data_IF_959121491484
#
_entry.id   IF_959121491484
#
_cell.length_a   1.000
_cell.length_b   1.000
_cell.length_c   1.000
_cell.angle_alpha   90.00
_cell.angle_beta   90.00
_cell.angle_gamma   90.00
#
_symmetry.space_group_name_H-M   'P 1'
#
loop_
_entity.id
_entity.type
_entity.pdbx_description
1 polymer ?
#
# COMPACT_ATOMS: atom_id res chain seq x y z
N UNK A 1 -25.62 54.72 14.77
CA UNK A 1 -25.08 54.63 13.37
C UNK A 1 -24.24 53.67 12.95
N UNK A 2 -25.05 51.74 13.10
CA UNK A 2 -24.47 50.83 12.72
C UNK A 2 -24.80 50.56 11.62
N UNK A 3 -23.49 50.19 10.38
CA UNK A 3 -23.91 50.07 9.42
C UNK A 3 -23.44 48.28 9.13
N UNK A 4 -24.44 48.34 7.76
CA UNK A 4 -24.41 46.07 7.74
C UNK A 4 -23.27 46.17 7.18
N UNK A 5 -23.23 45.27 8.45
CA UNK A 5 -21.99 43.94 8.31
C UNK A 5 -20.44 44.48 8.96
N UNK A 6 -20.62 44.87 10.74
CA UNK A 6 -19.68 44.78 11.46
C UNK A 6 -18.37 43.54 11.24
N UNK A 7 -17.83 43.35 10.20
CA UNK A 7 -17.13 42.61 10.08
C UNK A 7 -16.17 43.45 9.37
N UNK A 8 -14.75 43.50 9.57
CA UNK A 8 -13.74 44.06 9.63
C UNK A 8 -13.11 43.76 7.77
N UNK A 9 -13.00 44.85 7.00
CA UNK A 9 -12.15 44.64 5.70
C UNK A 9 -11.42 43.86 5.44
N UNK A 10 -11.37 42.21 4.82
CA UNK A 10 -10.25 42.00 5.21
C UNK A 10 -8.90 42.50 4.86
N UNK A 11 -8.11 42.34 5.69
CA UNK A 11 -7.07 43.47 5.33
C UNK A 11 -5.57 42.84 4.27
N UNK A 12 -5.92 41.65 4.09
CA UNK A 12 -5.15 40.45 2.98
C UNK A 12 -6.02 39.86 2.04
N UNK A 13 -6.26 40.45 1.07
CA UNK A 13 -6.73 39.35 0.14
C UNK A 13 -5.38 38.84 -1.07
N UNK A 14 -5.23 37.14 -0.30
CA UNK A 14 -3.80 36.87 -1.23
C UNK A 14 -5.04 35.47 -2.66
N UNK A 15 -5.24 36.68 -3.18
CA UNK A 15 -5.84 36.30 -4.77
C UNK A 15 -4.40 34.96 -5.36
N UNK A 16 -4.21 33.94 -5.09
CA UNK A 16 -4.07 32.69 -5.86
C UNK A 16 -4.52 32.27 -6.67
N UNK A 17 -4.36 32.39 -7.79
CA UNK A 17 -4.67 31.50 -8.95
C UNK A 17 -3.43 30.47 -9.20
N UNK A 18 -4.06 29.11 -8.20
CA UNK A 18 -3.26 28.16 -8.65
C UNK A 18 -3.94 27.01 -9.67
N UNK A 19 -3.05 26.85 -10.58
CA UNK A 19 -3.39 26.08 -11.73
C UNK A 19 -2.02 24.51 -12.09
N UNK A 20 -2.93 23.86 -11.68
CA UNK A 20 -1.83 22.37 -11.61
C UNK A 20 -2.37 21.78 -12.82
N UNK A 21 -1.36 21.21 -13.80
CA UNK A 21 -1.79 20.48 -14.46
C UNK A 21 -0.92 19.24 -14.78
N UNK A 22 -0.91 17.99 -15.17
CA UNK A 22 -0.42 16.90 -15.36
C UNK A 22 -0.90 16.03 -16.55
N UNK A 23 0.31 15.81 -17.40
CA UNK A 23 0.03 15.27 -18.56
C UNK A 23 0.64 13.26 -18.16
N UNK A 24 0.02 12.59 -19.09
CA UNK A 24 0.10 10.68 -18.93
C UNK A 24 0.00 10.66 -20.58
N UNK A 25 1.73 10.15 -21.05
CA UNK A 25 1.03 9.25 -22.05
C UNK A 25 1.80 8.22 -22.08
N UNK A 26 0.61 7.42 -22.81
CA UNK A 26 0.97 5.79 -22.45
C UNK A 26 0.72 4.89 -24.09
N UNK A 27 2.10 4.17 -24.28
CA UNK A 27 1.64 3.14 -25.67
C UNK A 27 1.85 1.69 -24.60
N UNK A 28 1.06 0.77 -25.16
CA UNK A 28 0.80 -0.73 -24.98
C UNK A 28 0.74 -1.53 -25.93
N UNK A 29 1.33 -2.75 -25.86
CA UNK A 29 0.96 -4.20 -26.65
C UNK A 29 0.82 -4.99 -25.96
N UNK A 30 0.10 -6.14 -26.33
CA UNK A 30 -0.16 -7.09 -25.42
C UNK A 30 -0.65 -8.65 -26.52
N UNK A 31 -0.11 -9.47 -26.25
CA UNK A 31 -0.25 -10.71 -27.19
C UNK A 31 -0.81 -12.05 -26.23
N UNK A 32 -1.57 -12.46 -26.74
CA UNK A 32 -1.96 -13.42 -25.72
C UNK A 32 -2.14 -14.69 -27.07
N UNK A 33 -1.62 -15.98 -26.61
CA UNK A 33 -1.14 -17.31 -27.50
C UNK A 33 -1.84 -18.59 -26.89
N UNK A 34 -2.45 -19.39 -27.57
CA UNK A 34 -3.15 -20.20 -26.43
C UNK A 34 -2.91 -21.45 -27.59
N UNK A 35 -2.53 -22.42 -27.55
CA UNK A 35 -1.98 -23.72 -28.14
C UNK A 35 -2.70 -24.88 -27.18
N UNK A 36 -4.13 -25.10 -28.22
CA UNK A 36 -4.89 -25.99 -27.58
C UNK A 36 -5.75 -26.16 -26.40
N UNK A 37 -5.94 -25.01 -26.57
CA UNK A 37 -7.00 -24.70 -24.73
C UNK A 37 -5.51 -25.79 -23.86
N UNK A 38 -4.64 -25.83 -23.67
CA UNK A 38 -3.97 -26.53 -22.79
C UNK A 38 -2.68 -24.89 -22.18
N UNK A 39 -2.06 -24.93 -23.40
CA UNK A 39 -0.65 -24.09 -22.57
C UNK A 39 -1.09 -22.17 -23.21
N UNK A 40 -1.15 -22.10 -22.43
CA UNK A 40 -1.44 -19.93 -22.38
C UNK A 40 0.22 -18.99 -22.29
N UNK A 41 -0.06 -18.35 -23.19
CA UNK A 41 1.11 -17.38 -22.76
C UNK A 41 0.13 -16.13 -23.24
N UNK A 42 0.46 -14.91 -22.32
CA UNK A 42 0.50 -13.61 -22.56
C UNK A 42 1.86 -12.58 -22.30
N UNK A 43 1.79 -12.32 -22.92
CA UNK A 43 2.72 -11.17 -22.67
C UNK A 43 2.37 -9.63 -22.96
N UNK A 44 2.91 -8.68 -22.61
CA UNK A 44 2.31 -7.50 -22.59
C UNK A 44 3.49 -6.46 -22.18
N UNK A 45 3.28 -5.50 -23.02
CA UNK A 45 4.40 -4.24 -22.57
C UNK A 45 3.80 -2.74 -22.35
N UNK A 46 4.17 -2.29 -21.63
CA UNK A 46 3.55 -0.70 -21.22
C UNK A 46 5.14 0.28 -21.65
N UNK A 47 4.37 1.18 -22.01
CA UNK A 47 5.72 2.29 -21.84
C UNK A 47 4.78 3.50 -21.88
N UNK A 48 5.13 3.68 -20.33
CA UNK A 48 4.38 6.22 -19.75
C UNK A 48 5.70 6.12 -19.60
N UNK A 49 4.99 7.64 -19.97
CA UNK A 49 5.46 8.89 -19.90
C UNK A 49 4.63 10.07 -18.95
N UNK A 50 5.07 10.46 -18.05
CA UNK A 50 4.41 11.38 -17.11
C UNK A 50 4.93 12.74 -16.71
N UNK A 51 4.24 14.07 -17.09
CA UNK A 51 4.61 15.38 -16.60
C UNK A 51 5.38 15.98 -15.18
N UNK A 52 4.98 14.59 -14.23
CA UNK A 52 5.31 14.68 -12.76
C UNK A 52 6.83 14.32 -12.28
N UNK A 53 7.68 14.03 -13.37
CA UNK A 53 8.91 13.43 -13.53
C UNK A 53 9.91 14.59 -14.50
N UNK A 54 11.02 14.38 -13.83
CA UNK A 54 12.08 15.19 -14.76
C UNK A 54 12.21 14.79 -15.90
N UNK A 55 12.88 15.33 -17.29
CA UNK A 55 13.17 15.50 -18.20
C UNK A 55 14.07 13.79 -18.01
N UNK A 56 14.67 13.22 -17.22
CA UNK A 56 15.64 11.97 -17.16
C UNK A 56 14.31 10.63 -17.03
N UNK A 57 13.75 11.39 -15.85
CA UNK A 57 12.39 10.04 -15.74
C UNK A 57 11.15 10.00 -16.17
N UNK A 58 11.01 11.13 -17.10
CA UNK A 58 9.87 10.59 -17.70
C UNK A 58 9.13 9.86 -17.48
N UNK A 59 10.06 8.69 -18.45
CA UNK A 59 9.26 7.95 -19.17
C UNK A 59 9.75 6.28 -18.41
N UNK A 60 8.57 5.07 -18.06
CA UNK A 60 9.08 3.98 -17.27
C UNK A 60 8.24 2.92 -18.34
N UNK A 61 9.19 2.02 -18.82
CA UNK A 61 8.69 0.64 -18.87
C UNK A 61 8.55 -0.46 -18.45
N UNK A 62 7.41 -1.39 -18.33
CA UNK A 62 6.45 -2.14 -17.15
C UNK A 62 6.23 -3.04 -18.56
N UNK A 63 6.91 -4.19 -18.33
CA UNK A 63 6.91 -5.63 -19.19
C UNK A 63 5.78 -6.58 -18.52
N UNK A 64 5.11 -7.47 -18.71
CA UNK A 64 4.45 -8.43 -17.97
C UNK A 64 4.42 -10.19 -18.82
N UNK A 65 5.27 -10.93 -18.11
CA UNK A 65 4.17 -12.03 -18.81
C UNK A 65 3.97 -13.06 -17.80
N UNK A 66 2.54 -13.79 -18.48
CA UNK A 66 2.10 -14.98 -17.90
C UNK A 66 1.70 -16.24 -18.57
N UNK A 67 1.86 -17.33 -17.67
CA UNK A 67 1.99 -18.41 -18.46
C UNK A 67 1.17 -19.34 -17.66
N UNK A 68 0.38 -20.12 -18.06
CA UNK A 68 -1.06 -20.89 -17.95
C UNK A 68 -1.09 -22.56 -18.51
N UNK A 69 -0.93 -23.25 -17.65
CA UNK A 69 -1.35 -24.68 -18.45
C UNK A 69 -2.64 -25.50 -17.47
N UNK A 70 -3.22 -25.99 -18.34
CA UNK A 70 -4.18 -26.56 -18.00
C UNK A 70 -4.13 -27.94 -18.35
N UNK A 71 -3.64 -28.24 -16.99
CA UNK A 71 -3.31 -30.04 -16.74
C UNK A 71 -4.61 -30.80 -16.94
N UNK A 72 -5.80 -30.49 -16.77
CA UNK A 72 -7.09 -31.25 -17.05
C UNK A 72 -7.72 -31.53 -18.40
N UNK A 73 -6.73 -30.72 -19.19
CA UNK A 73 -6.83 -31.23 -20.69
C UNK A 73 -6.05 -32.24 -21.27
N UNK A 74 -4.54 -32.41 -20.51
CA UNK A 74 -3.78 -33.40 -20.43
C UNK A 74 -3.88 -35.12 -20.96
N UNK A 75 -4.02 -35.67 -21.69
CA UNK A 75 -4.37 -37.17 -21.90
C UNK A 75 -4.53 -37.75 -20.66
N UNK A 76 -3.11 -38.05 -19.88
CA UNK A 76 -3.06 -38.35 -18.35
C UNK A 76 -4.12 -38.10 -17.47
N UNK A 77 -4.83 -37.29 -17.66
CA UNK A 77 -6.27 -36.66 -16.77
C UNK A 77 -7.47 -36.63 -17.01
N UNK A 78 -7.72 -36.92 -18.54
CA UNK A 78 -8.85 -37.05 -19.18
C UNK A 78 -10.04 -38.13 -18.76
N UNK A 79 -9.27 -39.15 -17.91
CA UNK A 79 -9.96 -40.50 -17.28
C UNK A 79 -10.55 -39.91 -16.20
N UNK A 80 -9.92 -38.58 -15.60
CA UNK A 80 -10.35 -38.67 -13.99
C UNK A 80 -11.86 -37.75 -14.00
N UNK A 81 -12.74 -38.19 -14.08
CA UNK A 81 -14.32 -37.73 -14.32
C UNK A 81 -14.79 -36.13 -12.98
N UNK A 82 -14.31 -36.71 -11.79
CA UNK A 82 -14.06 -36.18 -10.28
C UNK A 82 -13.47 -35.02 -10.58
N UNK A 83 -12.51 -34.71 -11.79
CA UNK A 83 -11.84 -33.05 -11.60
C UNK A 83 -12.15 -32.76 -12.80
N UNK A 84 -12.89 -31.26 -12.80
CA UNK A 84 -13.46 -31.21 -14.30
C UNK A 84 -12.18 -29.87 -14.80
N UNK A 85 -11.50 -29.14 -13.86
CA UNK A 85 -10.53 -28.40 -14.26
C UNK A 85 -9.31 -28.48 -13.19
N UNK A 86 -8.31 -28.39 -14.17
CA UNK A 86 -7.24 -27.98 -13.36
C UNK A 86 -6.17 -27.15 -14.19
N UNK A 87 -5.91 -26.01 -13.62
CA UNK A 87 -4.79 -24.86 -13.78
C UNK A 87 -4.10 -24.63 -13.03
N UNK A 88 -2.28 -24.53 -13.76
CA UNK A 88 -1.36 -24.15 -12.85
C UNK A 88 -0.98 -22.94 -13.43
N UNK A 89 -1.03 -21.93 -12.75
CA UNK A 89 -0.12 -20.15 -13.53
C UNK A 89 0.81 -19.85 -12.72
N UNK A 90 1.29 -19.03 -13.45
CA UNK A 90 2.43 -18.79 -13.20
C UNK A 90 2.86 -16.98 -13.43
N UNK A 91 2.99 -16.19 -12.76
CA UNK A 91 3.06 -14.91 -13.75
C UNK A 91 4.17 -14.06 -12.70
N UNK A 92 4.72 -12.70 -13.90
CA UNK A 92 5.84 -11.86 -13.76
C UNK A 92 5.24 -10.43 -14.30
N UNK A 93 4.93 -9.52 -13.47
CA UNK A 93 4.98 -8.37 -14.05
C UNK A 93 5.63 -7.01 -13.36
N UNK A 94 6.10 -5.92 -13.62
CA UNK A 94 6.71 -5.15 -13.34
C UNK A 94 5.51 -4.08 -13.47
N UNK A 95 4.73 -3.05 -12.81
CA UNK A 95 4.35 -1.96 -12.43
C UNK A 95 4.88 -0.59 -12.22
N UNK A 96 4.23 1.03 -12.55
CA UNK A 96 5.08 1.96 -12.08
C UNK A 96 3.62 2.13 -11.31
N UNK A 97 4.18 3.58 -9.93
CA UNK A 97 3.50 3.93 -9.82
C UNK A 97 4.23 5.61 -9.58
N UNK A 98 3.26 6.77 -9.24
CA UNK A 98 3.62 7.93 -9.70
C UNK A 98 3.05 9.10 -8.60
N UNK A 99 2.04 8.68 -7.79
CA UNK A 99 1.34 9.04 -6.53
C UNK A 99 2.31 10.09 -6.09
N UNK A 100 2.57 11.18 -6.24
CA UNK A 100 3.05 12.51 -5.66
C UNK A 100 2.64 13.67 -6.42
N UNK A 101 3.13 14.48 -5.26
CA UNK A 101 2.56 16.11 -5.92
C UNK A 101 3.84 16.80 -7.33
N UNK A 102 2.65 17.36 -7.91
CA UNK A 102 3.08 18.03 -9.36
C UNK A 102 4.01 19.13 -9.43
N UNK A 103 4.68 18.70 -10.01
CA UNK A 103 6.26 20.18 -9.97
C UNK A 103 6.90 19.95 -9.17
N UNK A 104 7.15 18.39 -8.40
CA UNK A 104 8.14 18.42 -7.30
C UNK A 104 9.72 18.38 -8.51
N UNK A 105 9.90 18.08 -9.57
CA UNK A 105 11.04 18.19 -10.12
C UNK A 105 11.59 19.70 -10.50
N UNK A 106 10.83 20.90 -10.13
CA UNK A 106 11.04 22.29 -9.88
C UNK A 106 10.85 22.87 -8.59
N UNK A 107 11.80 24.21 -8.71
CA UNK A 107 11.68 24.73 -7.73
C UNK A 107 10.52 25.68 -7.64
N UNK A 108 9.54 25.25 -7.29
CA UNK A 108 8.29 26.66 -6.96
C UNK A 108 8.09 27.64 -6.32
N UNK A 109 8.44 28.82 -6.93
CA UNK A 109 7.74 29.56 -5.45
C UNK A 109 6.86 30.12 -5.18
N UNK A 110 6.85 30.19 -3.46
CA UNK A 110 5.70 29.89 -2.60
C UNK A 110 5.84 31.00 -2.12
N UNK A 111 4.62 31.45 -1.57
CA UNK A 111 4.62 32.87 -0.32
C UNK A 111 5.10 31.64 0.91
N UNK A 112 5.79 32.26 2.05
CA UNK A 112 6.06 32.12 3.07
C UNK A 112 5.00 31.80 4.04
N UNK A 113 4.91 31.10 5.36
CA UNK A 113 4.43 31.23 6.53
C UNK A 113 4.61 31.75 7.57
N UNK A 114 3.67 31.77 9.06
CA UNK A 114 4.11 32.39 9.93
C UNK A 114 5.48 31.94 10.60
N UNK A 115 5.89 30.99 10.34
CA UNK A 115 7.18 29.58 10.49
C UNK A 115 8.31 30.26 9.72
N UNK A 116 8.34 30.71 8.87
CA UNK A 116 9.01 31.08 7.91
C UNK A 116 9.03 32.77 6.74
N UNK A 117 9.04 33.58 8.42
CA UNK A 117 9.18 35.25 8.23
C UNK A 117 10.63 35.89 8.11
N UNK A 118 10.94 37.23 7.64
CA UNK A 118 12.50 37.86 7.72
C UNK A 118 11.85 39.47 8.25
N UNK A 119 11.87 39.50 9.63
CA UNK A 119 11.72 41.10 10.56
C UNK A 119 13.18 42.10 10.59
N UNK A 120 11.81 42.90 9.96
CA UNK A 120 12.62 43.96 9.96
C UNK A 120 12.56 44.89 11.45
N UNK A 121 13.09 44.99 12.33
CA UNK A 121 12.74 45.65 13.68
C UNK A 121 11.81 44.62 14.29
N UNK A 122 10.04 45.28 14.76
CA UNK A 122 9.53 44.84 15.26
C UNK A 122 8.29 44.03 14.22
N UNK A 123 8.69 44.24 13.28
CA UNK A 123 7.57 43.62 12.03
C UNK A 123 8.13 42.53 11.42
N UNK A 124 7.42 41.73 11.50
CA UNK A 124 7.72 40.30 10.79
C UNK A 124 6.81 40.42 9.31
N UNK A 125 7.60 39.98 8.29
CA UNK A 125 6.60 39.64 6.90
C UNK A 125 7.10 38.80 6.51
N UNK A 126 6.02 37.85 5.29
CA UNK A 126 6.11 36.83 4.62
C UNK A 126 7.14 36.85 3.50
N UNK A 127 7.69 36.56 3.16
CA UNK A 127 8.77 36.25 2.36
C UNK A 127 8.38 35.60 1.01
N UNK A 128 8.53 35.66 -0.64
CA UNK A 128 8.58 34.23 -1.58
C UNK A 128 9.76 33.78 -0.84
N UNK A 129 9.49 32.15 -1.17
CA UNK A 129 10.24 31.48 -0.84
C UNK A 129 10.53 29.97 -1.74
N UNK A 130 11.57 29.59 -2.85
CA UNK A 130 11.78 28.32 -3.37
C UNK A 130 10.62 26.88 -2.33
N UNK A 131 9.74 26.35 -2.92
CA UNK A 131 9.77 24.59 -2.58
C UNK A 131 10.73 24.25 -2.66
N UNK A 132 10.89 22.82 -1.44
CA UNK A 132 11.69 21.88 -1.68
C UNK A 132 11.88 21.14 -3.05
N UNK A 133 12.92 20.69 -3.78
CA UNK A 133 12.88 19.96 -4.95
C UNK A 133 13.82 18.82 -5.20
N UNK A 134 13.11 17.78 -6.03
CA UNK A 134 13.70 16.60 -6.54
C UNK A 134 13.98 16.62 -8.07
N UNK A 135 15.11 16.92 -8.66
CA UNK A 135 15.25 16.94 -10.27
C UNK A 135 14.98 15.40 -10.97
N UNK A 136 15.79 14.56 -9.69
CA UNK A 136 15.61 13.13 -9.84
C UNK A 136 14.78 12.21 -9.36
N UNK A 137 13.53 12.48 -8.76
CA UNK A 137 12.75 11.88 -8.82
C UNK A 137 12.04 11.25 -10.03
N UNK A 138 11.98 9.75 -9.61
CA UNK A 138 11.57 8.53 -10.77
C UNK A 138 10.37 7.33 -10.21
N UNK A 139 9.82 6.95 -10.95
CA UNK A 139 9.23 6.14 -11.23
C UNK A 139 9.56 5.23 -9.30
N UNK A 140 8.46 5.08 -8.92
CA UNK A 140 8.09 3.66 -7.40
C UNK A 140 7.71 2.71 -8.48
N UNK A 141 8.71 1.73 -8.61
CA UNK A 141 8.61 0.29 -9.12
C UNK A 141 7.72 -0.97 -8.41
N UNK A 142 7.08 -1.66 -9.11
CA UNK A 142 6.48 -3.46 -8.26
C UNK A 142 6.53 -4.40 -9.15
N UNK A 143 7.90 -5.11 -8.78
CA UNK A 143 7.81 -5.93 -9.09
C UNK A 143 7.06 -7.20 -8.50
N UNK A 144 5.98 -7.86 -9.20
CA UNK A 144 5.51 -8.84 -8.85
C UNK A 144 5.28 -10.23 -9.46
N UNK A 145 5.28 -10.96 -8.57
CA UNK A 145 5.54 -12.54 -8.88
C UNK A 145 3.88 -13.05 -8.65
N UNK A 146 3.71 -14.18 -9.28
CA UNK A 146 2.51 -14.83 -8.57
C UNK A 146 2.49 -15.93 -9.24
N UNK A 147 1.84 -17.13 -8.09
CA UNK A 147 2.07 -18.74 -8.43
C UNK A 147 0.42 -19.24 -7.94
N UNK A 148 0.00 -19.49 -9.11
CA UNK A 148 -1.95 -19.67 -9.39
C UNK A 148 -2.08 -21.38 -9.14
N UNK A 149 -2.72 -21.84 -8.33
CA UNK A 149 -3.19 -23.13 -8.93
C UNK A 149 -4.88 -23.62 -8.72
N UNK A 150 -5.54 -23.37 -9.86
CA UNK A 150 -6.80 -23.22 -10.24
C UNK A 150 -7.58 -24.29 -10.48
N UNK A 151 -8.38 -25.00 -9.48
CA UNK A 151 -8.91 -26.18 -9.56
C UNK A 151 -10.60 -26.21 -9.34
N UNK A 152 -11.30 -27.41 -9.94
CA UNK A 152 -12.53 -27.29 -10.25
C UNK A 152 -12.88 -29.12 -9.90
N UNK A 153 -13.89 -29.26 -9.35
CA UNK A 153 -14.42 -31.00 -8.68
C UNK A 153 -15.80 -31.11 -8.96
N UNK A 154 -16.33 -31.80 -9.71
CA UNK A 154 -17.53 -32.54 -9.75
C UNK A 154 -18.53 -31.51 -10.63
N UNK A 155 -18.11 -31.42 -11.91
CA UNK A 155 -18.50 -30.61 -13.25
C UNK A 155 -18.71 -28.84 -12.48
N UNK A 156 -17.55 -28.67 -11.79
CA UNK A 156 -17.36 -27.32 -10.90
C UNK A 156 -18.50 -27.38 -9.86
N UNK A 157 -18.67 -28.04 -9.14
CA UNK A 157 -19.78 -28.15 -7.98
C UNK A 157 -18.31 -27.45 -6.77
N UNK A 158 -17.56 -27.72 -6.89
CA UNK A 158 -16.97 -27.29 -5.83
C UNK A 158 -15.30 -26.84 -6.92
N UNK A 159 -15.30 -25.39 -6.74
CA UNK A 159 -14.23 -24.44 -7.52
C UNK A 159 -13.78 -23.71 -6.80
N UNK A 160 -12.35 -23.43 -6.78
CA UNK A 160 -11.35 -22.43 -6.53
C UNK A 160 -9.78 -21.96 -6.79
N UNK A 161 -9.33 -21.34 -6.26
CA UNK A 161 -8.18 -21.13 -6.66
C UNK A 161 -6.86 -21.24 -4.91
N UNK A 162 -5.61 -21.35 -5.35
CA UNK A 162 -4.46 -21.16 -4.17
C UNK A 162 -3.45 -20.45 -4.77
N UNK A 163 -3.54 -19.05 -4.46
CA UNK A 163 -2.32 -18.02 -4.97
C UNK A 163 -1.51 -17.63 -4.22
N UNK A 164 0.27 -17.59 -4.04
CA UNK A 164 0.86 -17.16 -3.64
C UNK A 164 1.38 -16.47 -4.71
N UNK A 165 1.78 -15.20 -3.79
CA UNK A 165 2.41 -14.01 -4.38
C UNK A 165 3.24 -13.43 -3.31
N UNK A 166 4.14 -12.96 -4.13
CA UNK A 166 5.54 -12.06 -3.59
C UNK A 166 5.97 -10.83 -4.39
N UNK A 167 5.30 -9.18 -4.06
CA UNK A 167 5.72 -7.98 -4.54
C UNK A 167 6.78 -7.31 -4.16
N UNK A 168 7.81 -7.02 -4.41
CA UNK A 168 8.96 -6.12 -4.10
C UNK A 168 8.71 -4.61 -4.85
N UNK A 169 8.55 -4.01 -4.37
CA UNK A 169 8.52 -2.16 -4.72
C UNK A 169 9.66 -1.63 -4.02
N UNK A 170 10.35 -1.13 -5.15
CA UNK A 170 11.68 -0.30 -5.25
C UNK A 170 11.03 0.95 -6.06
N UNK A 171 12.42 2.13 -5.06
CA UNK A 171 12.05 3.41 -5.54
C UNK A 171 10.93 4.01 -4.82
N UNK A 172 10.64 3.23 -3.50
CA UNK A 172 9.65 4.50 -2.69
C UNK A 172 9.35 5.68 -2.71
N UNK A 173 8.51 6.15 -3.19
CA UNK A 173 8.19 7.86 -3.11
C UNK A 173 7.65 8.07 -1.96
N UNK A 174 8.33 8.87 -0.88
CA UNK A 174 7.92 9.42 0.61
C UNK A 174 9.11 10.80 0.66
N UNK A 175 8.05 11.34 1.59
CA UNK A 175 8.84 12.45 2.27
C UNK A 175 9.64 12.39 3.16
N UNK A 176 10.82 12.74 3.66
CA UNK A 176 11.54 12.58 4.67
C UNK A 176 11.99 13.98 4.80
N UNK A 177 12.93 13.65 6.17
CA UNK A 177 13.43 14.71 6.35
C UNK A 177 14.70 14.78 6.09
N UNK A 178 15.69 16.14 5.14
CA UNK A 178 17.34 15.81 4.79
C UNK A 178 17.86 17.24 5.72
N UNK A 179 19.13 16.76 5.42
CA UNK A 179 19.98 18.38 6.16
C UNK A 179 19.57 19.71 5.71
N UNK A 180 19.80 20.49 6.91
CA UNK A 180 19.80 21.55 7.01
C UNK A 180 20.38 22.11 5.67
N UNK A 181 20.23 22.63 5.02
CA UNK A 181 20.89 23.52 3.60
C UNK A 181 20.80 22.73 2.47
N UNK A 182 20.75 21.57 2.56
CA UNK A 182 20.72 20.87 1.32
C UNK A 182 19.94 20.59 0.27
N UNK A 183 18.44 21.38 0.71
CA UNK A 183 17.91 21.70 -0.25
C UNK A 183 16.98 22.90 0.47
N UNK A 184 16.02 23.73 -0.17
CA UNK A 184 15.30 24.33 0.14
C UNK A 184 13.96 24.96 1.12
N UNK A 185 14.15 23.31 1.94
CA UNK A 185 13.02 23.00 2.96
C UNK A 185 13.90 21.57 3.21
N UNK A 186 13.94 21.62 4.93
CA UNK A 186 14.14 20.49 5.84
C UNK A 186 13.55 19.05 5.54
N UNK A 187 12.80 18.79 4.56
CA UNK A 187 11.58 17.50 4.12
C UNK A 187 11.40 17.94 2.51
N UNK A 188 12.02 16.33 2.01
CA UNK A 188 11.90 16.10 0.64
C UNK A 188 11.11 14.82 0.08
N UNK A 189 10.07 15.30 -0.57
CA UNK A 189 9.65 13.88 -1.15
C UNK A 189 10.56 13.46 -2.15
N UNK A 190 11.22 12.34 -2.27
CA UNK A 190 11.80 11.47 -2.80
C UNK A 190 11.93 10.37 -2.94
N UNK A 191 12.72 9.25 -3.43
CA UNK A 191 12.77 7.86 -4.32
C UNK A 191 13.51 7.56 -2.50
N UNK A 192 13.15 7.03 -1.59
CA UNK A 192 14.01 6.87 -0.15
C UNK A 192 13.91 5.10 0.13
N UNK A 193 12.89 3.81 -0.55
CA UNK A 193 13.65 2.45 0.26
C UNK A 193 12.98 2.03 -0.97
N UNK A 194 12.78 0.28 -0.25
CA UNK A 194 12.14 -0.66 -1.17
C UNK A 194 11.15 -1.19 -0.24
N UNK A 195 10.36 -2.12 -0.25
CA UNK A 195 9.55 -2.99 0.38
C UNK A 195 9.03 -4.43 0.02
N UNK A 196 8.53 -5.10 0.62
CA UNK A 196 7.98 -6.60 0.23
C UNK A 196 7.16 -6.70 0.98
N UNK A 197 5.76 -7.41 -0.35
CA UNK A 197 4.66 -7.46 0.33
C UNK A 197 5.05 -9.02 0.11
N UNK A 198 4.17 -10.35 0.30
CA UNK A 198 4.22 -11.80 0.00
C UNK A 198 2.87 -12.49 0.92
N UNK A 199 1.94 -13.20 0.24
CA UNK A 199 0.90 -13.16 1.05
C UNK A 199 0.39 -14.56 0.16
N UNK A 200 -0.28 -15.39 0.51
CA UNK A 200 -1.47 -16.62 0.50
C UNK A 200 -2.64 -15.98 0.29
N UNK A 201 -3.36 -16.16 -1.01
CA UNK A 201 -4.86 -16.28 -0.91
C UNK A 201 -5.38 -17.82 -1.45
N UNK A 202 -6.58 -18.08 -0.73
CA UNK A 202 -7.34 -18.79 -0.61
C UNK A 202 -9.10 -18.80 -1.53
N UNK A 203 -9.26 -19.39 -2.12
CA UNK A 203 -11.04 -19.28 -2.56
C UNK A 203 -11.17 -20.26 -3.00
N UNK A 204 -12.52 -20.56 -1.94
CA UNK A 204 -13.49 -22.11 -2.95
C UNK A 204 -14.95 -21.39 -2.74
N UNK A 205 -15.90 -21.85 -4.04
CA UNK A 205 -16.62 -21.54 -4.50
C UNK A 205 -17.05 -23.02 -4.71
N UNK A 206 -18.22 -22.88 -3.69
CA UNK A 206 -19.23 -24.39 -3.50
C UNK A 206 -20.64 -24.67 -3.50
N UNK A 207 -20.91 -24.92 -4.70
CA UNK A 207 -22.90 -25.14 -4.96
C UNK A 207 -23.13 -26.54 -4.25
N UNK A 208 -23.48 -26.32 -2.57
CA UNK A 208 -24.06 -27.34 -2.00
C UNK A 208 -25.13 -27.66 -2.39
N UNK A 209 -26.21 -27.31 -2.70
CA UNK A 209 -27.67 -27.52 -3.00
C UNK A 209 -27.81 -26.92 -4.44
N UNK A 210 -28.52 -28.15 -5.33
CA UNK A 210 -28.61 -27.36 -6.50
C UNK A 210 -30.51 -27.34 -6.47
N UNK A 211 -31.42 -26.44 -6.81
CA UNK A 211 -32.70 -25.78 -6.91
C UNK A 211 -33.39 -26.84 -7.29
N UNK A 212 -32.78 -27.39 -8.84
CA UNK A 212 -33.47 -27.83 -9.40
C UNK A 212 -33.62 -29.46 -9.17
N UNK A 213 -33.12 -30.28 -7.94
CA UNK A 213 -32.85 -31.09 -7.40
C UNK A 213 -33.87 -31.43 -5.43
N UNK A 214 -33.76 -30.15 -5.13
CA UNK A 214 -34.11 -29.84 -3.61
C UNK A 214 -35.24 -28.53 -3.60
N UNK A 215 -35.34 -27.88 -4.69
CA UNK A 215 -36.08 -26.77 -4.20
C UNK A 215 -35.64 -25.49 -3.64
N UNK A 216 -34.65 -25.16 -2.82
CA UNK A 216 -33.85 -25.16 -2.32
C UNK A 216 -32.22 -25.03 -2.68
N UNK A 217 -31.65 -23.76 -3.53
CA UNK A 217 -30.50 -23.54 -4.18
C UNK A 217 -29.68 -23.19 -3.30
N UNK A 218 -28.21 -23.58 -3.04
CA UNK A 218 -27.19 -22.99 -1.59
C UNK A 218 -25.86 -23.08 -2.35
N UNK A 219 -25.58 -21.83 -2.53
CA UNK A 219 -24.06 -21.52 -3.22
C UNK A 219 -23.19 -20.71 -1.55
N UNK A 220 -21.89 -21.16 -1.88
CA UNK A 220 -20.92 -20.84 -0.64
C UNK A 220 -19.78 -20.07 -1.34
N UNK A 221 -19.29 -18.94 -0.99
CA UNK A 221 -17.93 -18.74 -1.50
C UNK A 221 -17.26 -18.16 -0.13
N UNK A 222 -16.28 -18.60 0.35
CA UNK A 222 -15.19 -18.39 0.89
C UNK A 222 -13.46 -18.03 0.32
N UNK A 223 -13.43 -17.02 1.18
CA UNK A 223 -12.16 -16.57 0.70
C UNK A 223 -10.98 -16.31 1.99
N UNK A 224 -10.12 -16.70 2.03
CA UNK A 224 -9.21 -16.73 3.03
C UNK A 224 -7.68 -16.01 2.71
N UNK A 225 -7.63 -14.73 3.04
CA UNK A 225 -5.74 -14.49 3.27
C UNK A 225 -4.91 -14.40 4.15
N UNK A 226 -3.45 -14.22 3.87
CA UNK A 226 -2.61 -13.74 4.55
C UNK A 226 -1.30 -13.16 4.19
N UNK A 227 -1.18 -12.01 4.48
CA UNK A 227 0.04 -10.84 3.84
C UNK A 227 0.69 -10.19 5.21
N UNK A 228 1.86 -10.60 4.94
CA UNK A 228 2.99 -10.25 5.32
C UNK A 228 3.67 -9.12 4.78
N UNK A 229 3.95 -7.59 5.08
CA UNK A 229 3.98 -6.41 4.67
C UNK A 229 5.95 -6.41 5.52
N UNK A 230 6.89 -5.90 5.12
CA UNK A 230 8.25 -5.53 5.07
C UNK A 230 8.51 -4.66 4.89
N UNK A 231 9.21 -3.32 5.68
CA UNK A 231 10.25 -2.35 4.97
C UNK A 231 11.54 -2.93 4.67
N UNK A 232 11.86 -3.25 3.73
CA UNK A 232 13.34 -3.98 3.30
C UNK A 232 14.30 -2.89 3.78
N UNK A 233 14.19 -1.84 2.91
CA UNK A 233 15.27 -0.25 3.14
C UNK A 233 14.74 1.06 3.03
N UNK A 234 15.49 1.76 3.76
CA UNK A 234 15.11 3.19 3.78
C UNK A 234 16.74 3.59 3.31
N UNK A 235 17.15 4.28 2.19
CA UNK A 235 17.94 4.65 1.55
C UNK A 235 19.21 6.04 2.56
N UNK A 236 20.25 4.76 3.16
CA UNK A 236 20.70 5.84 4.05
C UNK A 236 21.69 6.34 3.84
N UNK A 237 22.06 6.64 2.66
CA UNK A 237 22.74 7.55 1.87
C UNK A 237 21.85 9.26 2.12
N UNK A 238 20.79 9.72 2.76
CA UNK A 238 20.17 11.03 3.52
C UNK A 238 20.22 10.91 4.93
N UNK A 239 20.86 9.89 5.40
CA UNK A 239 21.04 9.65 7.00
C UNK A 239 19.78 9.46 8.25
N UNK A 240 18.76 8.60 6.82
CA UNK A 240 17.49 8.50 7.84
C UNK A 240 17.13 7.46 8.29
N UNK A 241 17.22 6.62 9.04
CA UNK A 241 17.02 5.34 9.79
C UNK A 241 16.34 4.76 9.89
N UNK A 242 15.24 5.72 10.16
CA UNK A 242 13.48 5.29 10.81
C UNK A 242 12.98 6.51 10.31
N UNK A 243 11.72 6.38 10.04
CA UNK A 243 10.28 7.67 9.43
C UNK A 243 9.59 7.65 10.33
N UNK A 244 9.41 8.19 11.34
CA UNK A 244 8.08 8.61 12.29
C UNK A 244 7.30 8.65 11.83
N UNK A 245 5.56 7.85 11.93
CA UNK A 245 4.73 8.11 11.32
C UNK A 245 3.57 8.20 11.78
N UNK A 246 1.89 7.96 11.23
CA UNK A 246 0.66 7.33 12.41
C UNK A 246 0.49 8.78 13.02
N UNK A 247 0.67 9.79 12.77
CA UNK A 247 0.11 11.30 13.60
C UNK A 247 -1.28 11.09 14.25
N UNK A 248 -0.87 11.38 16.01
CA UNK A 248 -2.31 11.24 16.71
C UNK A 248 -2.59 12.52 16.90
N UNK A 249 -4.41 12.36 16.85
CA UNK A 249 -4.94 13.77 17.61
C UNK A 249 -4.57 13.88 19.40
N UNK A 250 -4.36 15.52 18.90
CA UNK A 250 -3.94 16.22 20.50
C UNK A 250 -2.26 16.40 20.77
N UNK A 251 -1.47 16.59 19.64
CA UNK A 251 0.16 16.71 19.61
C UNK A 251 0.32 17.06 18.38
N UNK A 252 0.72 18.36 17.94
CA UNK A 252 1.45 18.69 16.89
C UNK A 252 3.22 18.15 17.19
N UNK A 253 3.32 17.03 15.90
CA UNK A 253 4.79 16.44 15.79
C UNK A 253 4.71 15.39 16.43
N UNK A 254 3.17 14.72 16.50
CA UNK A 254 3.09 13.35 17.62
C UNK A 254 2.78 12.01 16.71
N UNK A 255 3.44 10.84 16.63
CA UNK A 255 3.10 9.98 15.85
C UNK A 255 3.19 8.49 17.05
N UNK A 256 2.59 7.88 16.51
CA UNK A 256 2.48 6.28 17.01
C UNK A 256 3.03 5.25 16.33
N UNK A 257 4.09 5.23 15.38
CA UNK A 257 4.04 4.50 14.35
C UNK A 257 5.63 4.81 13.96
N UNK A 258 6.60 4.01 13.30
CA UNK A 258 7.73 4.30 12.42
C UNK A 258 7.59 3.02 11.31
N UNK A 259 8.28 3.82 10.55
CA UNK A 259 8.45 3.12 9.28
C UNK A 259 10.24 2.51 9.62
N UNK A 260 10.54 1.78 9.69
CA UNK A 260 12.02 0.79 10.00
C UNK A 260 12.51 -0.09 9.31
N UNK A 261 13.52 -0.38 8.24
CA UNK A 261 14.43 -1.98 8.39
C UNK A 261 14.09 -3.07 8.83
N UNK A 262 13.15 -3.34 8.11
CA UNK A 262 13.01 -5.41 8.62
C UNK A 262 12.12 -5.35 9.52
N UNK A 263 10.95 -4.45 9.60
CA UNK A 263 9.95 -4.53 10.66
C UNK A 263 8.48 -4.54 9.36
N UNK A 264 7.36 -4.60 10.10
CA UNK A 264 6.27 -4.13 9.35
C UNK A 264 6.23 -2.94 9.04
N UNK A 265 5.84 -2.29 7.87
CA UNK A 265 5.23 -0.79 7.87
C UNK A 265 4.32 -0.62 8.90
N UNK A 266 4.35 0.70 9.06
CA UNK A 266 3.26 1.39 10.47
C UNK A 266 3.29 0.09 11.49
N UNK A 267 4.42 -0.26 11.92
CA UNK A 267 4.71 -0.94 13.23
C UNK A 267 4.43 0.49 14.17
N UNK A 268 3.90 -0.05 15.72
CA UNK A 268 3.33 0.80 16.69
C UNK A 268 5.46 1.21 17.17
N UNK A 269 5.40 2.50 17.60
CA UNK A 269 6.26 2.76 18.06
C UNK A 269 6.35 2.89 19.65
N UNK A 270 6.87 2.02 20.15
CA UNK A 270 6.67 2.06 22.08
C UNK A 270 7.78 1.66 23.00
N UNK A 271 7.86 2.33 23.76
CA UNK A 271 8.84 1.58 25.52
C UNK A 271 8.14 0.06 25.72
N UNK A 272 9.24 -0.58 26.00
CA UNK A 272 8.14 -1.70 26.68
C UNK A 272 7.83 -1.54 27.96
N UNK A 273 6.38 -2.07 28.13
CA UNK A 273 5.79 -1.81 29.43
C UNK A 273 6.04 -2.57 30.44
N UNK A 274 6.24 -2.28 31.29
CA UNK A 274 6.45 -2.78 33.25
C UNK A 274 5.41 -3.04 33.57
N UNK A 275 5.12 -4.51 33.62
CA UNK A 275 3.53 -5.12 35.16
C UNK A 275 4.27 -5.82 36.10
N UNK A 276 3.34 -5.24 37.40
CA UNK A 276 3.19 -5.79 37.98
C UNK A 276 1.83 -5.99 38.45
N UNK A 277 1.74 -7.41 39.19
CA UNK A 277 0.17 -8.24 38.96
C UNK A 277 -0.48 -8.30 38.00
N UNK A 278 0.11 -8.35 36.69
CA UNK A 278 -0.72 -8.77 36.05
C UNK A 278 -1.07 -7.12 35.33
N UNK A 279 -0.65 -5.68 35.83
CA UNK A 279 -1.36 -4.77 35.84
C UNK A 279 -0.05 -3.85 35.23
N UNK A 280 0.02 -2.92 34.26
CA UNK A 280 0.95 -1.91 33.90
C UNK A 280 0.86 -1.04 34.67
N UNK A 281 2.22 -0.38 35.21
CA UNK A 281 2.41 0.36 36.02
C UNK A 281 2.92 1.58 35.34
N UNK A 282 2.21 2.64 35.89
CA UNK A 282 2.22 4.29 35.11
C UNK A 282 3.90 4.60 35.52
N UNK A 283 4.27 5.14 34.15
CA UNK A 283 5.87 5.72 34.39
C UNK A 283 6.72 4.77 34.73
N UNK A 284 6.40 3.06 34.53
CA UNK A 284 7.26 2.16 34.60
C UNK A 284 7.44 1.53 33.27
N UNK A 285 8.79 1.43 32.88
CA UNK A 285 9.17 0.72 31.29
C UNK A 285 10.42 -0.18 31.79
N UNK A 286 10.34 -1.34 31.12
CA UNK A 286 11.80 -2.18 30.68
C UNK A 286 12.46 -1.58 29.57
N UNK A 287 13.94 -1.39 30.16
CA UNK A 287 14.95 -1.02 28.98
C UNK A 287 14.74 -2.17 27.48
N UNK A 288 15.79 -1.79 26.56
CA UNK A 288 15.50 -2.62 25.37
C UNK A 288 15.89 -4.24 26.06
N UNK A 289 16.94 -4.41 26.85
CA UNK A 289 17.55 -5.53 27.05
C UNK A 289 16.29 -6.25 27.85
N UNK A 290 15.23 -5.64 28.67
CA UNK A 290 14.51 -6.22 29.62
C UNK A 290 14.79 -6.63 31.18
N UNK A 291 16.39 -5.97 31.35
CA UNK A 291 17.19 -6.48 32.71
C UNK A 291 16.82 -5.08 33.53
N UNK A 292 16.91 -4.03 33.28
CA UNK A 292 16.20 -2.97 33.88
C UNK A 292 14.78 -2.00 34.13
N UNK A 293 14.34 -1.56 35.05
CA UNK A 293 13.48 -1.01 34.96
C UNK A 293 13.44 0.96 35.23
N UNK A 294 13.19 1.44 34.63
CA UNK A 294 13.08 2.55 33.49
C UNK A 294 12.24 3.51 34.23
N UNK A 295 12.59 5.02 34.76
CA UNK A 295 10.77 5.76 35.16
C UNK A 295 10.59 7.00 34.05
N UNK A 296 10.89 6.51 33.26
CA UNK A 296 10.76 7.48 31.71
C UNK A 296 10.60 6.48 30.80
N UNK A 297 10.08 7.05 29.45
CA UNK A 297 10.15 6.35 28.53
C UNK A 297 10.61 7.49 27.18
N UNK A 298 12.18 7.12 26.58
CA UNK A 298 13.01 7.73 26.10
C UNK A 298 12.87 7.21 24.78
N UNK A 299 12.91 8.21 23.83
CA UNK A 299 13.72 7.76 22.44
C UNK A 299 14.32 6.67 22.22
N UNK A 300 15.60 6.53 23.04
CA UNK A 300 16.26 5.38 23.11
C UNK A 300 16.27 4.21 23.62
N UNK A 301 14.71 4.21 24.28
CA UNK A 301 14.00 2.43 24.72
C UNK A 301 13.09 2.39 24.24
N UNK A 302 12.95 3.08 22.80
CA UNK A 302 11.99 2.69 22.13
C UNK A 302 12.01 1.90 20.68
N UNK A 303 10.99 0.89 20.35
CA UNK A 303 10.88 -0.27 19.22
C UNK A 303 9.83 -0.30 18.54
N UNK A 304 9.76 -0.76 17.24
CA UNK A 304 9.01 -1.23 16.63
C UNK A 304 8.25 -2.36 17.03
N UNK A 305 7.01 -2.21 17.49
CA UNK A 305 6.10 -3.76 18.06
C UNK A 305 5.18 -3.48 17.74
N UNK A 306 4.43 -4.86 16.93
CA UNK A 306 3.37 -5.27 16.41
C UNK A 306 2.96 -4.48 15.38
N UNK A 307 2.55 -5.60 14.00
CA UNK A 307 1.83 -5.19 12.95
C UNK A 307 0.53 -4.38 12.93
N UNK A 308 0.31 -3.13 12.61
CA UNK A 308 -0.95 -2.96 12.58
C UNK A 308 -2.16 -4.11 11.82
N UNK A 309 -1.45 -4.36 10.94
CA UNK A 309 -2.44 -5.44 10.13
C UNK A 309 -3.15 -6.34 10.74
N UNK A 310 -3.97 -7.15 10.45
CA UNK A 310 -4.52 -8.78 10.55
C UNK A 310 -3.85 -9.85 10.17
N UNK A 311 -3.38 -10.26 10.66
CA UNK A 311 -2.61 -11.72 10.16
C UNK A 311 -3.89 -12.43 8.97
N UNK A 312 -4.66 -12.79 9.00
CA UNK A 312 -5.32 -13.58 8.32
C UNK A 312 -6.64 -12.52 8.26
N UNK A 313 -7.02 -12.17 6.95
CA UNK A 313 -8.43 -12.02 6.81
C UNK A 313 -9.56 -12.92 5.75
N UNK A 314 -10.41 -13.04 6.43
CA UNK A 314 -11.51 -14.12 5.70
C UNK A 314 -12.68 -13.71 5.37
N UNK A 315 -13.25 -14.10 4.03
CA UNK A 315 -14.70 -13.82 4.07
C UNK A 315 -15.37 -15.05 4.05
N UNK A 316 -16.39 -14.71 4.12
CA UNK A 316 -17.69 -16.48 3.65
C UNK A 316 -18.63 -15.37 2.77
N UNK A 317 -19.62 -15.89 2.07
CA UNK A 317 -20.50 -15.21 1.06
C UNK A 317 -21.34 -16.53 1.05
N UNK A 318 -22.78 -16.58 1.08
CA UNK A 318 -24.12 -17.22 1.08
C UNK A 318 -25.06 -16.95 0.40
N UNK A 319 -25.21 -17.73 -0.81
CA UNK A 319 -26.38 -17.46 -1.70
C UNK A 319 -27.56 -18.25 -1.59
N UNK A 320 -28.51 -18.54 -0.91
CA UNK A 320 -29.88 -19.15 -0.64
C UNK A 320 -31.19 -18.60 -1.78
N UNK A 321 -31.55 -19.77 -2.45
CA UNK A 321 -33.06 -19.50 -3.04
C UNK A 321 -34.00 -20.47 -2.82
N UNK A 322 -34.93 -20.18 -2.53
CA UNK A 322 -35.74 -20.94 -2.28
C UNK A 322 -37.39 -20.52 -3.07
N UNK A 323 -37.68 -21.51 -4.39
CA UNK A 323 -38.63 -20.99 -4.96
C UNK A 323 -38.35 -19.12 -5.93
N UNK A 324 -39.33 -18.33 -5.47
CA UNK A 324 -39.33 -17.01 -5.70
C UNK A 324 -38.83 -16.27 -4.56
N UNK A 325 -38.45 -16.82 -3.62
CA UNK A 325 -37.30 -15.95 -2.33
C UNK A 325 -35.98 -16.31 -2.78
N UNK A 326 -35.15 -15.03 -2.61
CA UNK A 326 -33.61 -15.05 -2.10
C UNK A 326 -33.41 -14.80 -1.34
N UNK A 327 -31.66 -15.02 -0.44
CA UNK A 327 -31.23 -14.78 0.32
C UNK A 327 -29.31 -14.96 0.35
N UNK A 328 -29.34 -13.50 0.14
CA UNK A 328 -27.98 -13.17 0.69
C UNK A 328 -26.96 -13.14 1.24
N UNK A 329 -26.12 -13.37 2.13
CA UNK A 329 -25.32 -12.85 3.13
C UNK A 329 -23.87 -12.64 2.93
N UNK A 330 -23.08 -11.74 3.90
CA UNK A 330 -21.92 -11.64 3.56
C UNK A 330 -21.27 -11.73 5.31
N UNK A 331 -20.28 -12.17 5.49
CA UNK A 331 -19.23 -12.11 6.84
C UNK A 331 -17.67 -11.62 6.44
N UNK A 332 -17.70 -11.00 7.21
CA UNK A 332 -15.85 -10.03 7.28
C UNK A 332 -15.14 -10.76 8.79
N UNK A 333 -14.27 -11.35 8.65
CA UNK A 333 -13.19 -11.35 9.61
C UNK A 333 -11.83 -10.74 9.31
N UNK A 334 -11.50 -10.25 10.83
CA UNK A 334 -9.66 -9.75 10.90
C UNK A 334 -9.57 -10.94 12.12
N UNK A 335 -8.40 -11.55 12.07
CA UNK A 335 -7.98 -12.11 12.99
C UNK A 335 -6.40 -12.03 13.10
N UNK A 336 -5.84 -11.62 14.15
CA UNK A 336 -4.68 -11.88 14.91
C UNK A 336 -4.15 -10.43 14.71
N UNK A 337 -4.90 -9.43 14.92
CA UNK A 337 -4.61 -8.07 15.57
C UNK A 337 -4.26 -7.80 16.34
#
# INVERSE_FOLDING_TARGET
LLGDNGIPIATTVQNSKYVVDSKLISFFGRLNYNVADRYLLALSVRHDGSSRFGPTNAWGTFPSVSLGWRISQEPFLRGFTALSDLKLRASWAKTGNQAFADYQQYAAYQYSNQQAQYCFGSQCFTTIRPSAVDPNIKWEATSAYDLGLDYGFLNQRFSGSIDWYRKNTSDLIFTVPVAAGSNFSNYLTTNVGSMRNQGIELSLSARILDAREASLGWMADFTVSHNTNELVSINPSRSVAQIPTGNISGGVGTTAQILEPGVPINSFYVCPQYYQSGKPVEGKFYNLAGDSVLTSCTAANQRAYHDPAPKWILGHTSNFTFHNFDLSFTLRAYLGN
#
